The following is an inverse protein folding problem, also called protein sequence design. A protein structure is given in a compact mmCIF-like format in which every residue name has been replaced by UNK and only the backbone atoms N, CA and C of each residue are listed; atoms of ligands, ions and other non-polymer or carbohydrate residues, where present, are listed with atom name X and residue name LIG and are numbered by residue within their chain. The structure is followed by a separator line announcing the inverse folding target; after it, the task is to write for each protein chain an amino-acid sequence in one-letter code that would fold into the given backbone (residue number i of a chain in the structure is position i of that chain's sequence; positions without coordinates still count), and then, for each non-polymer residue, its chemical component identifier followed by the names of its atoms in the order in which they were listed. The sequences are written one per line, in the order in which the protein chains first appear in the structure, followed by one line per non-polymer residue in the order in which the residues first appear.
data_IF_864356784450
#
_entry.id   IF_864356784450
#
_cell.length_a   1.000
_cell.length_b   1.000
_cell.length_c   1.000
_cell.angle_alpha   90.00
_cell.angle_beta   90.00
_cell.angle_gamma   90.00
#
_symmetry.space_group_name_H-M   'P 1'
#
loop_
_entity.id
_entity.type
_entity.pdbx_description
1 polymer ?
#
# COMPACT_ATOMS: atom_id res chain seq x y z
N UNK A 1 -29.81 -21.06 -18.11
CA UNK A 1 -29.64 -19.95 -17.42
C UNK A 1 -28.04 -20.11 -16.50
N UNK A 2 -26.88 -19.54 -16.78
CA UNK A 2 -26.01 -20.16 -16.17
C UNK A 2 -26.30 -19.31 -14.78
N UNK A 3 -26.47 -19.80 -13.81
CA UNK A 3 -26.61 -19.65 -12.29
C UNK A 3 -25.12 -19.01 -11.60
N UNK A 4 -25.03 -17.90 -11.35
CA UNK A 4 -23.93 -16.95 -10.93
C UNK A 4 -23.88 -17.33 -9.63
N UNK A 5 -23.14 -17.98 -8.91
CA UNK A 5 -23.08 -17.51 -7.58
C UNK A 5 -21.74 -17.08 -6.86
N UNK A 6 -21.98 -16.13 -6.00
CA UNK A 6 -20.62 -15.29 -5.73
C UNK A 6 -19.74 -16.83 -4.46
N UNK A 7 -18.85 -16.43 -4.87
CA UNK A 7 -17.82 -17.12 -3.97
C UNK A 7 -17.95 -17.17 -2.36
N UNK A 8 -18.08 -18.10 -1.20
CA UNK A 8 -17.68 -18.26 0.31
C UNK A 8 -17.17 -16.34 0.49
N UNK A 9 -17.61 -15.80 1.39
CA UNK A 9 -16.48 -14.54 2.09
C UNK A 9 -16.72 -13.61 0.82
N UNK A 10 -17.34 -14.07 -0.07
CA UNK A 10 -17.12 -12.56 -1.16
C UNK A 10 -18.54 -11.06 -0.80
N UNK A 11 -19.07 -11.73 0.47
CA UNK A 11 -19.83 -10.37 0.66
C UNK A 11 -19.26 -10.20 1.93
N UNK A 12 -20.09 -9.02 2.56
CA UNK A 12 -20.06 -8.61 4.27
C UNK A 12 -21.61 -8.51 4.58
N UNK A 13 -21.81 -8.89 5.93
CA UNK A 13 -22.69 -8.58 6.81
C UNK A 13 -22.87 -7.29 7.65
N UNK A 14 -24.19 -6.71 8.06
CA UNK A 14 -23.67 -5.81 9.12
C UNK A 14 -23.46 -6.59 10.21
N UNK A 15 -22.70 -5.78 10.91
CA UNK A 15 -22.13 -5.93 12.45
C UNK A 15 -22.62 -5.43 13.30
N UNK A 16 -22.04 -4.98 14.47
CA UNK A 16 -22.37 -4.66 15.56
C UNK A 16 -22.46 -3.10 15.44
N UNK A 17 -23.05 -2.43 16.59
CA UNK A 17 -23.30 -1.12 16.69
C UNK A 17 -22.13 -0.31 17.67
N UNK A 18 -21.62 0.06 18.43
CA UNK A 18 -21.07 0.74 19.64
C UNK A 18 -21.02 2.13 19.54
N UNK A 19 -22.49 2.56 20.40
CA UNK A 19 -22.76 3.85 20.64
C UNK A 19 -21.42 4.75 21.22
N UNK A 20 -21.82 5.95 20.81
CA UNK A 20 -20.72 7.31 21.59
C UNK A 20 -21.11 7.08 23.39
N UNK A 21 -19.90 7.44 24.01
CA UNK A 21 -20.64 7.81 25.61
C UNK A 21 -21.88 8.56 25.73
N UNK A 22 -22.12 8.53 26.74
CA UNK A 22 -23.17 10.03 26.94
C UNK A 22 -22.59 11.27 27.32
N UNK A 23 -23.49 12.22 26.48
CA UNK A 23 -23.09 13.68 26.50
C UNK A 23 -22.13 13.90 25.40
N UNK A 24 -21.66 12.91 24.44
CA UNK A 24 -20.69 13.28 23.17
C UNK A 24 -21.70 14.29 22.07
N UNK A 25 -21.04 15.25 21.96
CA UNK A 25 -21.76 16.40 20.85
C UNK A 25 -21.29 16.02 19.37
N UNK A 26 -19.77 15.74 19.14
CA UNK A 26 -19.79 15.80 17.76
C UNK A 26 -18.88 14.36 17.41
N UNK A 27 -20.16 13.70 17.14
CA UNK A 27 -20.21 12.47 16.57
C UNK A 27 -19.89 11.79 15.10
N UNK A 28 -18.84 11.11 14.87
CA UNK A 28 -18.49 10.73 13.64
C UNK A 28 -18.76 9.39 13.34
N UNK A 29 -19.43 8.18 12.65
CA UNK A 29 -19.69 7.13 12.72
C UNK A 29 -18.22 6.35 11.71
N UNK A 30 -17.46 5.55 12.29
CA UNK A 30 -16.97 4.58 11.61
C UNK A 30 -17.36 3.46 10.98
N UNK A 31 -17.65 3.40 10.00
CA UNK A 31 -17.66 2.01 9.67
C UNK A 31 -16.33 0.93 8.87
N UNK A 32 -16.31 -0.11 9.53
CA UNK A 32 -15.40 -0.45 9.59
C UNK A 32 -15.11 -1.78 9.74
N UNK A 33 -14.12 -2.73 8.34
CA UNK A 33 -14.26 -4.14 8.22
C UNK A 33 -13.91 -4.94 8.92
N UNK A 34 -14.87 -6.02 9.15
CA UNK A 34 -14.48 -6.95 10.32
C UNK A 34 -14.03 -8.20 9.92
N UNK A 35 -12.72 -9.23 10.10
CA UNK A 35 -13.19 -10.93 9.55
C UNK A 35 -12.25 -11.22 10.75
N UNK A 36 -12.65 -12.68 11.37
CA UNK A 36 -12.05 -13.54 12.14
C UNK A 36 -11.73 -14.62 11.51
N UNK A 37 -10.28 -15.07 11.23
CA UNK A 37 -10.45 -16.59 10.20
C UNK A 37 -10.54 -17.56 11.56
N UNK A 38 -10.74 -17.58 12.86
CA UNK A 38 -10.94 -18.59 13.50
C UNK A 38 -12.44 -19.03 13.41
N UNK A 39 -13.17 -18.12 13.21
CA UNK A 39 -14.70 -18.45 13.24
C UNK A 39 -15.53 -19.20 11.57
N UNK A 40 -14.62 -18.93 10.78
CA UNK A 40 -14.80 -18.98 9.01
C UNK A 40 -15.97 -18.56 8.62
N UNK A 41 -16.29 -17.68 8.99
CA UNK A 41 -17.70 -16.89 8.96
C UNK A 41 -17.28 -15.52 8.03
N UNK A 42 -18.69 -15.04 7.04
CA UNK A 42 -18.35 -13.76 6.47
C UNK A 42 -18.22 -12.85 7.14
N UNK A 43 -17.05 -11.89 6.49
CA UNK A 43 -16.97 -10.72 6.82
C UNK A 43 -18.02 -9.33 7.60
N UNK A 44 -18.15 -8.42 8.38
CA UNK A 44 -18.95 -7.67 8.74
C UNK A 44 -18.14 -6.42 8.70
N UNK A 45 -19.33 -5.44 8.59
CA UNK A 45 -18.97 -3.84 8.87
C UNK A 45 -19.79 -3.68 10.51
N UNK A 46 -18.50 -3.31 11.33
CA UNK A 46 -18.94 -2.99 12.63
C UNK A 46 -19.33 -1.68 12.62
N UNK A 47 -19.92 -0.72 13.44
CA UNK A 47 -20.39 0.50 13.23
C UNK A 47 -20.10 1.11 14.60
N UNK A 48 -18.57 2.21 14.38
CA UNK A 48 -18.35 3.30 15.77
C UNK A 48 -18.85 4.46 15.75
N UNK A 49 -19.32 4.73 16.86
CA UNK A 49 -20.01 6.16 16.98
C UNK A 49 -19.20 6.71 18.03
N UNK A 50 -17.68 7.41 17.51
CA UNK A 50 -16.48 8.08 17.66
C UNK A 50 -16.97 9.78 17.97
N UNK A 51 -16.55 10.14 19.83
CA UNK A 51 -16.60 11.03 20.32
C UNK A 51 -15.81 11.98 19.85
N UNK A 52 -15.70 12.88 18.69
CA UNK A 52 -14.44 13.60 18.42
C UNK A 52 -13.47 14.77 19.23
N UNK A 53 -14.40 15.30 19.88
CA UNK A 53 -14.45 16.07 20.95
C UNK A 53 -12.94 15.32 21.72
N UNK A 54 -13.07 14.60 21.79
CA UNK A 54 -12.27 13.55 22.72
C UNK A 54 -10.98 12.70 21.29
N UNK A 55 -11.23 13.08 20.71
CA UNK A 55 -10.53 12.47 19.71
C UNK A 55 -9.30 13.51 18.96
N UNK A 56 -8.25 12.80 18.11
CA UNK A 56 -7.24 13.45 17.08
C UNK A 56 -8.08 13.63 15.88
N UNK A 57 -7.53 14.23 15.33
CA UNK A 57 -7.72 14.69 14.12
C UNK A 57 -7.89 13.68 12.66
N UNK A 58 -6.99 13.03 12.85
CA UNK A 58 -6.84 11.55 11.65
C UNK A 58 -7.63 10.78 11.79
N UNK A 59 -7.72 9.93 10.85
CA UNK A 59 -8.66 8.01 10.86
C UNK A 59 -7.36 7.53 11.32
N UNK A 60 -6.45 7.55 11.61
CA UNK A 60 -6.13 6.73 12.96
C UNK A 60 -5.98 6.90 14.13
N UNK A 61 -6.10 8.18 14.31
CA UNK A 61 -6.63 8.39 15.71
C UNK A 61 -7.50 7.88 16.39
N UNK A 62 -8.88 7.92 15.60
CA UNK A 62 -10.40 7.43 15.69
C UNK A 62 -10.06 5.50 15.75
N UNK A 63 -9.20 5.42 14.86
CA UNK A 63 -8.84 3.84 15.30
C UNK A 63 -8.36 3.35 16.09
N UNK A 64 -7.53 4.08 16.60
CA UNK A 64 -6.68 4.00 18.28
C UNK A 64 -7.39 4.25 19.29
N UNK A 65 -8.31 5.01 18.79
CA UNK A 65 -9.75 5.76 20.07
C UNK A 65 -10.67 4.45 19.78
N UNK A 66 -11.06 3.71 19.20
CA UNK A 66 -11.99 2.80 19.00
C UNK A 66 -11.48 1.28 19.75
N UNK A 67 -10.02 0.92 19.51
CA UNK A 67 -9.34 0.15 20.02
C UNK A 67 -8.93 0.04 20.98
N UNK A 68 -8.87 1.46 21.42
CA UNK A 68 -8.51 1.56 23.46
C UNK A 68 -9.59 1.57 24.24
N UNK A 69 -11.18 2.21 23.67
CA UNK A 69 -12.24 2.69 24.32
C UNK A 69 -13.52 1.63 24.36
N UNK A 70 -13.39 1.15 22.85
CA UNK A 70 -14.64 0.49 22.48
C UNK A 70 -15.03 -0.71 21.89
N UNK A 71 -13.72 -1.12 21.73
CA UNK A 71 -13.41 -2.66 20.93
C UNK A 71 -11.79 -2.65 20.73
N UNK A 72 -11.06 -3.72 22.39
CA UNK A 72 -9.82 -4.21 21.68
C UNK A 72 -9.51 -5.00 21.03
N UNK A 73 -10.91 -5.72 20.16
CA UNK A 73 -10.18 -6.87 19.40
C UNK A 73 -10.01 -6.39 17.95
N UNK A 74 -10.20 -4.88 17.76
CA UNK A 74 -10.08 -4.69 16.55
C UNK A 74 -8.39 -5.09 15.95
N UNK A 75 -8.10 -5.13 15.07
CA UNK A 75 -6.68 -5.65 14.41
C UNK A 75 -6.10 -4.76 13.72
N UNK A 76 -5.74 -4.02 13.27
CA UNK A 76 -4.72 -3.41 12.44
C UNK A 76 -3.61 -2.86 12.87
N UNK A 77 -2.52 -2.56 11.40
CA UNK A 77 -0.66 -2.14 11.87
C UNK A 77 -0.85 -0.53 11.72
N UNK A 78 0.15 -0.12 12.36
CA UNK A 78 0.39 1.58 12.83
C UNK A 78 1.90 0.92 13.88
N UNK A 79 2.63 2.18 13.63
CA UNK A 79 4.11 2.83 13.61
C UNK A 79 3.82 4.08 13.98
N UNK A 80 4.84 4.78 12.99
CA UNK A 80 5.15 6.23 12.96
C UNK A 80 4.34 7.58 13.50
N UNK A 81 3.00 7.31 12.96
CA UNK A 81 2.24 8.43 12.87
C UNK A 81 2.46 9.47 11.96
N UNK A 82 3.47 9.65 11.63
CA UNK A 82 3.59 10.67 9.93
C UNK A 82 3.50 10.87 8.72
N UNK A 83 3.46 9.60 8.67
CA UNK A 83 3.44 9.12 7.01
C UNK A 83 5.01 8.75 6.49
N UNK A 84 5.82 7.68 7.61
CA UNK A 84 6.87 7.34 6.82
C UNK A 84 7.15 5.70 7.09
N UNK A 85 6.42 5.01 7.97
CA UNK A 85 6.62 3.41 7.96
C UNK A 85 5.53 2.84 6.78
N UNK A 86 4.49 2.99 6.39
CA UNK A 86 3.19 2.54 5.34
C UNK A 86 2.75 1.75 5.66
N UNK A 87 2.61 1.37 7.73
CA UNK A 87 1.97 0.67 8.23
C UNK A 87 0.53 0.56 8.64
N UNK A 88 0.17 1.96 8.01
CA UNK A 88 -1.19 1.90 8.63
C UNK A 88 -1.99 2.51 7.12
N UNK A 89 -1.87 1.81 6.08
CA UNK A 89 -2.05 1.76 4.55
C UNK A 89 -3.18 1.00 4.65
N UNK A 90 -4.45 1.59 4.17
CA UNK A 90 -6.17 0.88 4.22
C UNK A 90 -6.70 1.48 3.51
N UNK A 91 -7.98 0.99 2.92
CA UNK A 91 -8.85 1.76 1.70
C UNK A 91 -9.63 2.58 2.66
N UNK A 92 -9.56 3.75 2.71
CA UNK A 92 -10.05 4.78 3.13
C UNK A 92 -11.42 5.43 2.57
N UNK A 93 -12.50 5.51 2.37
CA UNK A 93 -13.04 6.05 2.21
C UNK A 93 -13.22 5.77 0.38
N UNK A 94 -12.88 4.08 -0.27
CA UNK A 94 -12.77 3.94 -1.55
C UNK A 94 -11.48 4.60 -1.93
N UNK A 95 -10.43 5.41 -1.08
CA UNK A 95 -9.25 5.40 -1.63
C UNK A 95 -8.07 4.71 -0.87
N UNK A 96 -7.08 3.86 -1.33
CA UNK A 96 -6.10 3.25 -0.61
C UNK A 96 -5.41 4.65 -0.16
N UNK A 97 -4.96 4.97 1.00
CA UNK A 97 -3.93 5.92 1.93
C UNK A 97 -3.80 5.64 3.12
N UNK A 98 -3.02 6.46 3.69
CA UNK A 98 -1.93 5.96 4.65
C UNK A 98 -3.41 7.01 5.87
N UNK A 99 -3.69 6.00 7.46
CA UNK A 99 -4.85 6.85 8.31
C UNK A 99 -4.30 7.68 8.76
N UNK A 100 -2.47 7.77 9.05
CA UNK A 100 -2.22 8.62 9.98
C UNK A 100 -2.30 10.31 9.64
N UNK A 101 -2.26 10.07 7.90
CA UNK A 101 -2.38 11.34 7.00
C UNK A 101 -3.70 12.01 6.42
N UNK A 102 -4.31 11.14 7.20
CA UNK A 102 -5.69 11.03 6.17
C UNK A 102 -6.60 11.96 7.13
N UNK A 103 -7.21 13.47 7.19
CA UNK A 103 -8.14 13.87 8.12
C UNK A 103 -9.59 12.91 7.99
N UNK A 104 -9.78 13.65 9.21
CA UNK A 104 -11.32 12.96 9.35
C UNK A 104 -12.24 13.94 8.50
N UNK A 105 -11.73 15.40 8.99
CA UNK A 105 -12.74 16.38 7.83
C UNK A 105 -12.51 16.44 6.86
N UNK A 106 -11.84 15.68 6.28
CA UNK A 106 -11.95 15.42 4.72
C UNK A 106 -12.80 14.60 4.45
N UNK A 107 -13.45 13.86 5.11
CA UNK A 107 -14.60 12.39 4.79
C UNK A 107 -16.01 13.27 5.24
N UNK A 108 -16.48 13.48 3.78
CA UNK A 108 -17.91 13.25 3.96
C UNK A 108 -18.76 12.12 5.02
N UNK A 109 -19.71 12.34 5.49
CA UNK A 109 -20.72 10.97 6.08
C UNK A 109 -19.94 10.37 6.65
N UNK A 110 -20.24 8.80 6.87
CA UNK A 110 -19.24 8.38 7.64
C UNK A 110 -17.60 7.90 7.17
N UNK A 111 -16.77 7.61 7.69
CA UNK A 111 -15.38 6.88 7.86
C UNK A 111 -15.59 5.52 7.50
N UNK A 112 -15.49 5.13 6.25
CA UNK A 112 -15.17 3.32 6.08
C UNK A 112 -14.12 3.07 5.81
N UNK A 113 -13.68 2.23 6.74
CA UNK A 113 -12.67 1.55 6.66
C UNK A 113 -12.10 0.55 6.29
N UNK A 114 -11.45 -0.12 4.70
CA UNK A 114 -11.45 -1.28 4.43
C UNK A 114 -9.69 -1.69 4.88
N UNK A 115 -9.39 -3.13 4.72
CA UNK A 115 -8.12 -3.56 4.72
C UNK A 115 -7.87 -3.11 3.15
N UNK A 116 -6.57 -2.99 2.72
CA UNK A 116 -5.97 -3.02 0.74
C UNK A 116 -6.65 -3.96 0.33
N UNK A 117 -7.31 -3.57 -0.78
CA UNK A 117 -7.91 -4.66 -1.66
C UNK A 117 -6.79 -5.33 -2.37
N UNK A 118 -7.81 -6.45 -2.29
CA UNK A 118 -7.14 -7.54 -3.12
C UNK A 118 -5.46 -8.28 -2.85
N UNK A 119 -5.62 -8.25 -1.51
CA UNK A 119 -4.32 -9.03 -0.78
C UNK A 119 -5.45 -10.16 0.01
N UNK A 120 -4.78 -11.33 0.51
CA UNK A 120 -5.81 -12.03 1.64
C UNK A 120 -6.20 -11.20 2.62
N UNK A 121 -6.89 -11.42 3.72
CA UNK A 121 -7.12 -10.83 4.79
C UNK A 121 -6.75 -11.60 6.02
N UNK A 122 -5.57 -11.66 6.86
CA UNK A 122 -5.16 -12.04 8.26
C UNK A 122 -6.24 -12.62 9.26
N UNK A 123 -6.51 -10.93 9.73
CA UNK A 123 -7.54 -10.63 10.79
C UNK A 123 -8.10 -8.97 10.36
N UNK A 124 -9.23 -8.63 10.49
CA UNK A 124 -9.99 -7.33 10.33
C UNK A 124 -9.25 -6.24 8.99
N UNK A 125 -7.99 -5.37 9.30
CA UNK A 125 -7.40 -4.79 8.33
C UNK A 125 -6.32 -5.24 8.46
N UNK A 126 -5.76 -6.09 8.63
CA UNK A 126 -4.52 -6.60 8.20
C UNK A 126 -4.39 -7.65 7.35
N UNK A 127 -3.47 -6.45 6.30
CA UNK A 127 -4.07 -8.10 4.93
C UNK A 127 -2.25 -8.65 4.92
N UNK A 128 -2.36 -9.94 4.52
CA UNK A 128 -1.05 -10.46 4.25
C UNK A 128 -0.28 -9.73 3.27
N UNK A 129 0.62 -9.48 3.64
CA UNK A 129 2.30 -8.80 2.57
C UNK A 129 3.28 -9.95 1.83
N UNK A 130 2.94 -11.51 2.45
CA UNK A 130 4.31 -12.02 1.80
C UNK A 130 4.09 -12.13 0.35
N UNK A 131 3.16 -11.68 -0.40
CA UNK A 131 3.08 -11.69 -1.99
C UNK A 131 4.41 -10.81 -2.21
N UNK A 132 4.27 -9.49 -1.88
CA UNK A 132 4.21 -8.13 -2.31
C UNK A 132 5.83 -8.44 -1.95
N UNK A 133 6.02 -8.69 -0.60
CA UNK A 133 7.47 -8.87 0.11
C UNK A 133 8.86 -9.83 -0.89
N UNK A 134 7.72 -10.90 -1.39
CA UNK A 134 9.16 -12.09 -1.81
C UNK A 134 9.00 -11.42 -3.52
N UNK A 135 8.12 -10.23 -4.18
CA UNK A 135 8.44 -10.14 -5.03
C UNK A 135 9.76 -8.50 -5.44
N UNK A 136 9.54 -7.94 -4.22
CA UNK A 136 10.22 -7.26 -3.84
C UNK A 136 11.78 -7.63 -3.31
N UNK A 137 11.94 -8.77 -2.85
CA UNK A 137 13.07 -9.16 -2.49
C UNK A 137 13.62 -9.99 -4.04
N UNK A 138 12.99 -10.40 -4.97
CA UNK A 138 13.15 -11.10 -6.30
C UNK A 138 13.90 -10.31 -7.19
N UNK A 139 13.88 -8.58 -6.98
CA UNK A 139 14.39 -7.76 -8.12
C UNK A 139 16.06 -7.43 -7.18
N UNK A 140 16.30 -7.61 -5.75
CA UNK A 140 17.34 -8.01 -5.47
C UNK A 140 17.50 -6.29 -4.54
N UNK A 141 16.97 -5.77 -4.01
CA UNK A 141 16.94 -4.25 -3.96
C UNK A 141 18.35 -3.78 -2.67
N UNK A 142 19.46 -3.65 -3.03
CA UNK A 142 20.92 -3.53 -2.81
C UNK A 142 21.41 -3.47 -3.73
N UNK A 143 22.29 -2.46 -3.24
CA UNK A 143 23.44 -2.31 -4.53
C UNK A 143 24.52 -3.42 -4.31
N UNK A 144 24.81 -3.47 -6.08
CA UNK A 144 25.35 -4.67 -6.45
C UNK A 144 26.34 -3.92 -7.51
N UNK A 145 27.83 -4.33 -7.12
CA UNK A 145 29.14 -3.76 -7.46
C UNK A 145 30.20 -5.24 -6.99
N UNK A 146 30.90 -5.20 -8.26
CA UNK A 146 31.97 -6.00 -8.55
C UNK A 146 33.47 -5.02 -7.93
N UNK A 147 33.53 -4.12 -8.33
CA UNK A 147 34.19 -2.94 -7.94
C UNK A 147 34.94 -2.57 -6.61
N UNK A 148 36.08 -3.31 -5.95
CA UNK A 148 36.55 -3.08 -4.56
C UNK A 148 35.91 -1.56 -3.68
N UNK A 149 35.47 -2.29 -2.39
CA UNK A 149 34.53 -0.86 -1.69
C UNK A 149 35.74 -0.06 -1.59
N UNK A 150 35.84 1.44 -1.83
CA UNK A 150 37.16 2.58 -1.76
C UNK A 150 36.88 2.61 -0.06
N UNK A 151 38.03 3.45 0.19
CA UNK A 151 38.75 3.83 1.90
C UNK A 151 37.46 4.33 2.37
N UNK A 152 36.88 5.09 1.57
CA UNK A 152 35.77 6.02 1.84
C UNK A 152 34.32 5.94 1.58
N UNK A 153 33.17 6.60 1.11
CA UNK A 153 32.11 6.03 0.63
C UNK A 153 32.64 5.81 -1.28
N UNK A 154 31.31 6.18 -1.94
CA UNK A 154 31.03 5.66 -3.52
C UNK A 154 30.49 6.98 -3.35
N UNK A 155 31.20 7.85 -4.02
CA UNK A 155 31.14 9.11 -4.61
C UNK A 155 30.10 9.30 -5.53
N UNK A 156 28.85 9.84 -5.92
CA UNK A 156 28.33 10.58 -6.31
C UNK A 156 28.06 11.99 -6.55
N UNK A 157 28.06 12.23 -7.99
CA UNK A 157 27.80 13.92 -8.18
C UNK A 157 26.26 14.27 -7.99
N UNK A 158 25.79 15.46 -7.83
CA UNK A 158 24.83 16.02 -7.36
C UNK A 158 23.71 15.54 -8.41
N UNK A 159 23.80 16.21 -9.38
CA UNK A 159 23.42 15.53 -10.55
C UNK A 159 22.76 13.71 -10.42
N UNK A 160 23.47 12.76 -10.40
CA UNK A 160 23.35 11.51 -10.40
C UNK A 160 22.39 10.89 -9.36
N UNK A 161 22.82 11.57 -7.94
CA UNK A 161 21.77 11.61 -6.96
C UNK A 161 20.43 12.11 -6.69
N UNK A 162 20.15 13.54 -7.99
CA UNK A 162 19.31 13.84 -8.30
C UNK A 162 17.94 13.09 -9.06
N UNK A 163 18.84 11.97 -9.77
CA UNK A 163 17.74 11.05 -10.25
C UNK A 163 16.78 10.12 -9.47
N UNK A 164 17.64 10.09 -7.93
CA UNK A 164 17.02 8.95 -7.28
C UNK A 164 16.08 9.70 -6.72
N UNK A 165 15.68 11.25 -6.49
CA UNK A 165 14.43 11.96 -6.24
C UNK A 165 13.49 11.07 -6.62
N UNK A 166 12.16 11.41 -5.91
CA UNK A 166 11.07 10.22 -6.05
C UNK A 166 11.12 9.13 -6.62
N UNK A 167 12.16 8.47 -5.97
CA UNK A 167 12.53 6.91 -6.05
C UNK A 167 12.35 6.21 -4.24
N UNK A 168 13.65 6.89 -3.98
CA UNK A 168 13.76 6.41 -2.32
C UNK A 168 13.40 6.82 -1.54
N UNK A 169 12.53 7.68 -1.73
CA UNK A 169 10.93 8.14 -0.70
C UNK A 169 10.04 7.03 -0.74
N UNK A 170 10.00 5.93 -1.27
CA UNK A 170 8.87 4.95 -1.53
C UNK A 170 9.03 4.14 -0.48
N UNK A 171 7.83 4.70 0.90
CA UNK A 171 7.96 3.56 1.71
C UNK A 171 7.19 2.25 2.13
N UNK A 172 7.09 1.71 1.12
CA UNK A 172 6.63 0.25 0.68
C UNK A 172 4.91 -0.11 1.53
N UNK A 173 4.15 1.11 1.52
CA UNK A 173 2.94 0.85 1.56
C UNK A 173 1.89 -0.11 1.00
N UNK A 174 2.01 0.05 -0.43
CA UNK A 174 1.28 -0.82 -1.28
C UNK A 174 0.15 -0.35 -1.82
N UNK A 175 -0.12 1.19 -1.25
CA UNK A 175 -1.53 1.54 -1.52
C UNK A 175 -1.41 1.40 -3.56
N UNK A 176 -0.18 2.14 -4.05
CA UNK A 176 -0.05 1.88 -5.51
C UNK A 176 -0.17 1.10 -5.99
N UNK A 177 0.39 -0.30 -4.98
CA UNK A 177 0.29 -1.97 -5.98
C UNK A 177 -1.15 -2.49 -6.03
N UNK A 178 -1.86 -2.06 -4.97
CA UNK A 178 -3.33 -2.48 -4.87
C UNK A 178 -4.64 -1.90 -4.92
N UNK A 179 -4.23 -0.47 -5.46
CA UNK A 179 -4.73 0.20 -6.95
C UNK A 179 -4.41 0.03 -8.25
N UNK A 180 -3.89 -0.94 -8.32
CA UNK A 180 -3.58 -1.30 -10.27
C UNK A 180 -4.29 -2.60 -10.76
N UNK A 181 -5.43 -2.30 -11.52
CA UNK A 181 -5.94 -3.29 -12.18
C UNK A 181 -5.40 -4.60 -12.70
N UNK A 182 -3.81 -3.89 -13.67
CA UNK A 182 -3.15 -5.60 -13.56
C UNK A 182 -2.81 -5.99 -12.72
N UNK A 183 -2.45 -5.56 -11.49
CA UNK A 183 -1.74 -5.87 -9.87
C UNK A 183 -2.83 -7.37 -9.44
N UNK A 184 -4.15 -6.92 -10.19
CA UNK A 184 -5.55 -7.40 -8.93
C UNK A 184 -5.51 -9.06 -9.78
N UNK A 185 -5.87 -9.08 -11.23
CA UNK A 185 -5.59 -10.16 -12.18
C UNK A 185 -4.18 -10.69 -12.36
N UNK A 186 -3.23 -10.24 -12.10
CA UNK A 186 -1.81 -10.95 -12.54
C UNK A 186 -0.73 -10.77 -10.92
N UNK A 187 -1.49 -10.79 -9.89
CA UNK A 187 -0.72 -10.50 -8.32
C UNK A 187 0.46 -11.34 -8.28
N UNK A 188 0.15 -12.86 -8.40
CA UNK A 188 0.67 -14.19 -8.76
C UNK A 188 2.60 -13.87 -9.39
N UNK A 189 2.28 -12.82 -11.11
CA UNK A 189 3.54 -12.81 -11.85
C UNK A 189 3.94 -11.11 -11.98
N UNK A 190 2.67 -10.18 -12.16
CA UNK A 190 2.91 -9.17 -12.06
C UNK A 190 3.68 -8.31 -10.92
N UNK A 191 5.10 -7.88 -11.02
CA UNK A 191 5.49 -7.04 -10.16
C UNK A 191 4.87 -6.12 -9.28
N UNK A 192 4.06 -5.82 -10.35
CA UNK A 192 2.99 -4.27 -9.37
C UNK A 192 4.11 -2.79 -9.33
N UNK A 193 3.16 -1.60 -9.31
CA UNK A 193 3.93 -0.10 -9.44
C UNK A 193 4.96 -0.15 -7.76
N UNK A 194 4.45 -0.84 -7.04
CA UNK A 194 5.67 -0.68 -5.86
C UNK A 194 6.65 -0.98 -6.23
N UNK A 195 6.91 -2.42 -6.53
CA UNK A 195 8.08 -3.00 -6.43
C UNK A 195 8.72 -2.64 -8.39
N UNK A 196 8.06 -2.25 -8.84
CA UNK A 196 8.74 -1.49 -10.17
C UNK A 196 9.51 -0.48 -10.07
N UNK A 197 8.75 0.73 -9.08
CA UNK A 197 9.20 2.07 -8.74
C UNK A 197 10.60 1.99 -8.07
N UNK A 198 10.63 1.00 -6.74
CA UNK A 198 11.91 0.92 -6.11
C UNK A 198 12.72 -0.51 -7.44
N UNK A 199 13.15 -1.36 -8.27
CA UNK A 199 13.63 -1.69 -9.29
C UNK A 199 14.30 -0.55 -10.28
N UNK A 200 13.15 0.30 -11.02
CA UNK A 200 14.14 1.64 -11.30
C UNK A 200 14.99 2.43 -9.96
N UNK A 201 14.92 2.67 -8.82
CA UNK A 201 15.75 3.17 -7.88
C UNK A 201 16.88 2.47 -8.25
N UNK A 202 17.08 1.23 -8.31
CA UNK A 202 18.38 0.78 -8.67
C UNK A 202 18.90 0.67 -9.80
N UNK A 203 18.14 0.45 -10.80
CA UNK A 203 18.74 1.23 -11.95
C UNK A 203 19.28 2.60 -12.81
N UNK A 204 18.85 3.14 -11.93
CA UNK A 204 18.75 4.45 -11.78
C UNK A 204 20.19 5.13 -11.12
N UNK A 205 20.56 4.50 -10.23
CA UNK A 205 21.64 4.52 -9.53
C UNK A 205 22.97 4.32 -9.63
N UNK A 206 23.55 5.36 -9.51
CA UNK A 206 25.16 5.09 -10.86
C UNK A 206 26.07 4.70 -9.83
N UNK A 207 26.17 3.78 -8.86
CA UNK A 207 27.11 3.43 -8.03
C UNK A 207 26.83 2.08 -8.54
N UNK A 208 25.84 1.54 -9.02
CA UNK A 208 25.11 -0.33 -8.99
C UNK A 208 25.83 -0.46 -10.17
N UNK A 209 26.66 -1.81 -10.14
CA UNK A 209 26.81 -2.02 -11.78
C UNK A 209 26.35 -3.03 -12.35
N UNK A 210 25.57 -3.17 -11.59
CA UNK A 210 24.48 -4.80 -12.32
C UNK A 210 23.24 -4.08 -13.08
N UNK A 211 23.40 -3.09 -14.08
CA UNK A 211 22.28 -2.92 -15.13
C UNK A 211 22.05 -4.07 -15.94
N UNK A 212 22.51 -4.55 -16.63
CA UNK A 212 22.19 -5.45 -17.06
C UNK A 212 21.57 -6.74 -16.70
N UNK A 213 22.25 -7.28 -15.31
CA UNK A 213 21.17 -8.30 -14.74
C UNK A 213 19.97 -8.21 -14.61
N UNK A 214 19.49 -6.42 -14.30
CA UNK A 214 18.42 -5.84 -13.54
C UNK A 214 17.50 -5.66 -14.44
N UNK A 215 17.60 -5.55 -15.39
CA UNK A 215 17.20 -5.57 -17.15
C UNK A 215 16.77 -6.43 -17.40
N UNK A 216 17.70 -7.98 -17.30
CA UNK A 216 17.41 -9.36 -17.40
C UNK A 216 16.42 -9.75 -16.52
N UNK A 217 16.41 -9.79 -15.36
CA UNK A 217 15.52 -9.87 -14.31
C UNK A 217 13.80 -9.65 -14.27
N UNK A 218 14.34 -8.66 -15.10
CA UNK A 218 12.81 -7.73 -15.44
C UNK A 218 12.13 -7.91 -17.04
N UNK A 219 13.20 -8.53 -17.71
CA UNK A 219 12.71 -8.51 -18.91
C UNK A 219 11.63 -9.78 -18.97
N UNK A 220 10.26 -9.75 -18.49
CA UNK A 220 9.35 -10.76 -18.82
C UNK A 220 7.68 -10.40 -19.07
N UNK A 221 7.18 -10.99 -20.11
CA UNK A 221 5.78 -10.43 -20.28
C UNK A 221 4.94 -10.74 -19.54
N UNK A 222 5.02 -10.85 -17.79
CA UNK A 222 3.96 -11.09 -16.41
C UNK A 222 5.00 -9.97 -15.78
N UNK A 223 6.46 -9.69 -15.71
CA UNK A 223 7.03 -9.20 -14.36
C UNK A 223 6.40 -7.62 -14.85
N UNK A 224 7.13 -6.90 -16.12
CA UNK A 224 7.32 -5.64 -16.25
C UNK A 224 6.19 -5.06 -17.43
N UNK A 225 6.16 -6.30 -18.24
CA UNK A 225 4.76 -5.79 -19.12
C UNK A 225 3.20 -5.86 -19.09
N UNK A 226 3.05 -5.84 -18.04
CA UNK A 226 1.59 -6.18 -17.36
C UNK A 226 1.20 -4.62 -17.06
N UNK A 227 2.42 -3.75 -17.33
CA UNK A 227 1.87 -2.43 -16.60
C UNK A 227 0.99 -1.57 -18.05
N UNK A 228 -0.07 -1.32 -17.98
CA UNK A 228 -0.74 -0.86 -19.03
C UNK A 228 -1.25 0.82 -19.13
N UNK A 229 -0.10 1.80 -18.17
CA UNK A 229 -0.30 2.67 -17.98
C UNK A 229 -1.67 3.98 -17.57
N UNK A 230 -2.41 2.82 -16.53
CA UNK A 230 -3.85 3.12 -16.12
C UNK A 230 -3.54 4.50 -14.83
N UNK A 231 -2.23 4.76 -14.49
CA UNK A 231 -1.86 5.73 -13.95
C UNK A 231 -2.58 5.77 -12.21
N UNK A 232 -3.31 5.11 -12.32
CA UNK A 232 -3.78 4.47 -10.61
C UNK A 232 -2.96 4.62 -9.58
N UNK A 233 -1.70 3.94 -10.00
CA UNK A 233 -0.46 4.09 -8.74
C UNK A 233 -0.38 5.11 -8.34
N UNK A 234 -0.37 6.31 -9.12
CA UNK A 234 0.57 7.85 -9.18
C UNK A 234 -0.26 8.85 -8.65
N UNK A 235 -1.61 8.34 -9.05
CA UNK A 235 -2.75 9.23 -8.17
C UNK A 235 -3.13 8.61 -6.76
N UNK A 236 -2.92 7.42 -6.32
CA UNK A 236 -3.27 7.17 -5.03
C UNK A 236 -1.51 7.19 -3.70
N UNK A 237 -0.65 7.45 -4.64
CA UNK A 237 0.60 7.57 -3.80
C UNK A 237 0.56 8.53 -2.62
N UNK A 238 0.39 7.75 -1.28
CA UNK A 238 0.60 8.90 -0.43
C UNK A 238 1.77 10.13 -0.02
N UNK A 239 2.76 9.30 -0.63
CA UNK A 239 4.00 10.03 -0.84
C UNK A 239 4.29 11.10 -2.13
N UNK A 240 3.31 11.28 -3.20
CA UNK A 240 2.82 11.83 -4.47
C UNK A 240 4.39 11.52 -5.45
N UNK A 241 4.75 9.98 -5.09
CA UNK A 241 5.80 9.34 -6.11
C UNK A 241 5.22 9.02 -7.55
N UNK A 242 5.92 9.14 -8.46
CA UNK A 242 5.39 8.48 -9.50
C UNK A 242 5.78 7.33 -10.51
N UNK A 243 5.18 6.23 -9.76
CA UNK A 243 5.50 4.63 -10.52
C UNK A 243 5.43 4.52 -11.62
N UNK A 244 4.31 5.69 -12.25
CA UNK A 244 4.08 5.29 -14.09
C UNK A 244 4.85 5.41 -14.78
N UNK A 245 6.20 6.84 -14.47
CA UNK A 245 7.11 7.18 -14.90
C UNK A 245 8.29 6.10 -15.01
N UNK A 246 8.62 5.79 -13.00
CA UNK A 246 9.17 5.11 -13.34
C UNK A 246 9.59 3.67 -13.84
N UNK A 247 8.19 3.29 -14.21
CA UNK A 247 7.94 2.05 -14.99
C UNK A 247 8.29 2.25 -16.75
N UNK A 248 8.05 3.36 -16.80
CA UNK A 248 8.24 4.33 -18.21
C UNK A 248 9.73 4.34 -18.61
N UNK A 249 10.44 4.68 -18.05
CA UNK A 249 11.69 4.57 -17.73
C UNK A 249 12.73 3.01 -17.95
N UNK A 250 11.80 2.46 -16.91
CA UNK A 250 12.58 1.10 -17.49
C UNK A 250 12.48 0.44 -18.55
N UNK A 251 11.12 0.53 -19.30
CA UNK A 251 11.00 0.11 -20.85
C UNK A 251 11.72 1.02 -21.68
N UNK A 252 11.61 2.24 -21.38
CA UNK A 252 12.95 2.67 -22.21
C UNK A 252 14.56 2.40 -22.17
N UNK A 253 14.54 1.91 -20.68
CA UNK A 253 16.03 1.48 -20.92
C UNK A 253 16.22 -0.14 -21.52
N UNK A 254 15.27 -0.55 -21.65
CA UNK A 254 15.13 -1.91 -22.22
C UNK A 254 15.39 -2.16 -23.63
N UNK A 255 14.40 -0.40 -24.03
CA UNK A 255 15.07 -0.45 -25.74
C UNK A 255 16.25 -0.31 -26.61
N UNK A 256 16.96 0.74 -25.20
CA UNK A 256 17.93 0.96 -25.70
C UNK A 256 18.98 0.38 -25.73
N UNK A 257 18.64 -1.32 -25.18
CA UNK A 257 19.98 -1.93 -24.83
C UNK A 257 20.22 -2.82 -26.19
N UNK A 258 18.36 -3.05 -27.38
CA UNK A 258 18.62 -3.81 -28.63
C UNK A 258 19.25 -2.95 -29.18
#
# INVERSE_FOLDING_TARGET
MVELSLPANSTYSDGKTFAAPAGATKIKKFRVYRYDPDTGDNPRIDTYEVDLDKCGPMVLDGLIKIKNEMDSTLAFRRSCREGVCGSCAFNIDGTNTLACTKSISEINGDVKVFPLPHMPVIKDLVPDLNVPYAQYQSIEPWLQTDTPAPNRERLQSPEERGKLDGLWECILCFCCQTSCPSYWWNGDRYLGPAVLLQAYRWIADSRDEALGKRLDNLNDPFRLYRCHTIMNCTNTCPKNLNPGQAIAEIKAAMLKRT
#
